data_IF_847259896444
#
_entry.id   IF_847259896444
#
_cell.length_a   1.000
_cell.length_b   1.000
_cell.length_c   1.000
_cell.angle_alpha   90.00
_cell.angle_beta   90.00
_cell.angle_gamma   90.00
#
_symmetry.space_group_name_H-M   'P 1'
#
loop_
_entity.id
_entity.type
_entity.pdbx_description
1 polymer ?
#
# COMPACT_ATOMS: atom_id res chain seq x y z
N UNK A 1 26.28 -29.49 -24.45
CA UNK A 1 25.00 -29.93 -25.29
C UNK A 1 23.90 -30.56 -24.50
N UNK A 2 23.77 -30.67 -22.94
CA UNK A 2 22.71 -31.65 -22.57
C UNK A 2 22.73 -30.80 -20.90
N UNK A 3 22.50 -30.15 -20.49
CA UNK A 3 22.36 -29.21 -19.04
C UNK A 3 20.48 -28.76 -18.60
N UNK A 4 20.09 -29.41 -19.78
CA UNK A 4 18.82 -29.03 -19.77
C UNK A 4 17.56 -29.84 -18.99
N UNK A 5 17.90 -31.26 -18.46
CA UNK A 5 16.92 -31.83 -18.22
C UNK A 5 17.35 -32.41 -16.45
N UNK A 6 18.06 -31.79 -15.82
CA UNK A 6 18.15 -32.22 -14.52
C UNK A 6 17.16 -31.22 -14.01
N UNK A 7 16.15 -31.42 -13.82
CA UNK A 7 15.42 -30.42 -12.15
C UNK A 7 16.22 -29.84 -11.55
N UNK A 8 17.00 -28.91 -11.50
CA UNK A 8 17.59 -28.24 -10.06
C UNK A 8 16.95 -28.51 -8.98
N UNK A 9 17.02 -29.53 -8.47
CA UNK A 9 16.54 -29.48 -7.29
C UNK A 9 17.40 -29.14 -6.57
N UNK A 10 17.00 -27.88 -6.11
CA UNK A 10 17.62 -27.13 -5.22
C UNK A 10 17.50 -28.16 -3.90
N UNK A 11 18.40 -28.81 -4.11
CA UNK A 11 18.34 -29.48 -2.51
C UNK A 11 18.52 -28.70 -1.60
N UNK A 12 18.18 -28.29 -0.52
CA UNK A 12 18.40 -27.02 0.87
C UNK A 12 19.94 -27.58 1.39
N UNK A 13 20.85 -27.34 0.97
CA UNK A 13 22.12 -27.30 1.54
C UNK A 13 22.53 -26.54 2.79
N UNK A 14 22.06 -25.72 2.94
CA UNK A 14 21.78 -24.89 4.01
C UNK A 14 20.85 -25.55 5.53
N UNK A 15 19.67 -26.41 5.13
CA UNK A 15 18.89 -27.28 6.06
C UNK A 15 19.40 -28.80 7.03
N UNK A 16 20.78 -28.72 7.24
CA UNK A 16 21.13 -29.73 7.82
C UNK A 16 20.56 -29.77 8.90
N UNK A 17 19.95 -30.58 9.31
CA UNK A 17 19.49 -31.21 10.73
C UNK A 17 20.70 -31.82 11.56
N UNK A 18 21.07 -30.90 12.26
CA UNK A 18 22.31 -30.92 13.32
C UNK A 18 23.61 -30.25 13.43
N UNK A 19 23.99 -29.40 12.33
CA UNK A 19 24.91 -28.53 11.78
C UNK A 19 24.84 -27.49 12.54
N UNK A 20 25.72 -27.57 14.06
CA UNK A 20 25.29 -26.37 14.95
C UNK A 20 24.49 -26.49 16.18
N UNK A 21 25.13 -25.08 16.92
CA UNK A 21 24.80 -25.29 17.92
C UNK A 21 23.71 -24.63 18.65
N UNK A 22 22.93 -24.09 17.17
CA UNK A 22 21.77 -23.28 17.15
C UNK A 22 20.52 -24.24 16.28
N UNK A 23 19.28 -23.94 16.66
CA UNK A 23 18.51 -24.42 15.79
C UNK A 23 18.49 -24.70 14.40
N UNK A 24 17.45 -25.09 13.55
CA UNK A 24 17.20 -24.70 12.64
C UNK A 24 16.48 -23.74 12.14
N UNK A 25 17.39 -22.43 11.59
CA UNK A 25 16.69 -21.08 11.31
C UNK A 25 15.40 -21.31 10.01
N UNK A 26 14.10 -21.76 10.54
CA UNK A 26 12.86 -21.98 9.55
C UNK A 26 12.81 -20.56 8.87
N UNK A 27 13.66 -19.75 8.78
CA UNK A 27 13.33 -18.43 8.26
C UNK A 27 14.22 -18.16 6.60
N UNK A 28 15.54 -18.71 6.94
CA UNK A 28 15.85 -19.17 5.88
C UNK A 28 16.05 -20.77 5.07
N UNK A 29 15.32 -21.02 5.45
CA UNK A 29 14.85 -22.36 4.81
C UNK A 29 13.99 -23.08 4.01
N UNK A 30 12.59 -21.94 4.46
CA UNK A 30 11.77 -22.41 3.74
C UNK A 30 11.77 -21.22 2.63
N UNK A 31 11.63 -21.46 1.35
CA UNK A 31 11.60 -20.48 0.00
C UNK A 31 10.20 -20.93 -0.45
N UNK A 32 9.83 -19.45 -0.98
CA UNK A 32 8.22 -19.74 -1.75
C UNK A 32 8.75 -20.00 -3.14
N UNK A 33 7.59 -20.39 -3.97
CA UNK A 33 7.46 -21.05 -5.21
C UNK A 33 8.68 -19.85 -6.63
N UNK A 34 8.40 -19.07 -6.15
CA UNK A 34 9.79 -18.04 -6.66
C UNK A 34 11.05 -18.21 -6.54
N UNK A 35 11.85 -19.26 -5.18
CA UNK A 35 13.28 -19.42 -4.79
C UNK A 35 13.52 -18.26 -4.28
N UNK A 36 12.66 -16.67 -3.57
CA UNK A 36 12.64 -16.09 -2.41
C UNK A 36 12.68 -16.69 -0.76
N UNK A 37 13.63 -16.32 0.07
CA UNK A 37 13.38 -17.00 1.50
C UNK A 37 12.40 -16.50 2.27
N UNK A 38 11.51 -17.00 2.94
CA UNK A 38 10.72 -16.23 3.38
C UNK A 38 10.77 -15.08 4.13
N UNK A 39 11.81 -14.86 4.69
CA UNK A 39 12.93 -13.77 5.51
C UNK A 39 12.61 -12.78 5.04
N UNK A 40 13.19 -12.78 3.11
CA UNK A 40 13.33 -11.61 2.45
C UNK A 40 11.88 -11.00 2.08
N UNK A 41 10.86 -11.86 1.82
CA UNK A 41 9.79 -11.58 1.46
C UNK A 41 8.48 -11.00 2.59
N UNK A 42 8.64 -11.29 3.89
CA UNK A 42 7.88 -10.26 4.90
C UNK A 42 9.08 -9.89 5.77
N UNK A 43 9.95 -9.58 5.26
CA UNK A 43 10.96 -7.86 6.22
C UNK A 43 10.47 -7.30 6.92
N UNK A 44 9.75 -6.75 5.89
CA UNK A 44 9.33 -4.83 5.73
C UNK A 44 7.81 -5.10 6.13
N UNK A 45 7.60 -4.46 6.92
CA UNK A 45 5.84 -4.00 7.53
C UNK A 45 5.34 -2.67 6.41
N UNK A 46 6.59 -1.97 5.69
CA UNK A 46 6.53 -1.15 4.71
C UNK A 46 5.88 -1.98 3.26
N UNK A 47 5.40 -3.12 2.75
CA UNK A 47 4.48 -3.23 2.23
C UNK A 47 3.08 -3.23 2.59
N UNK A 48 2.66 -3.52 3.86
CA UNK A 48 1.38 -3.22 3.89
C UNK A 48 0.77 -1.82 4.11
N UNK A 49 1.91 -1.22 4.50
CA UNK A 49 1.81 0.40 4.38
C UNK A 49 1.80 0.70 3.04
N UNK A 50 2.33 0.35 2.23
CA UNK A 50 2.18 0.60 0.68
C UNK A 50 0.77 0.45 -0.11
N UNK A 51 0.57 -0.82 0.04
CA UNK A 51 -0.47 -1.50 0.01
C UNK A 51 -1.84 -0.76 0.38
N UNK A 52 -1.82 0.16 1.70
CA UNK A 52 -3.19 0.48 2.48
C UNK A 52 -2.96 1.95 1.68
N UNK A 53 -2.41 2.64 2.24
CA UNK A 53 -1.94 4.12 0.99
C UNK A 53 -2.55 4.19 -0.22
N UNK A 54 -1.82 3.41 -1.18
CA UNK A 54 -2.50 3.60 -2.44
C UNK A 54 -4.27 2.93 -2.79
N UNK A 55 -4.28 2.49 -1.78
CA UNK A 55 -6.19 1.92 -2.01
C UNK A 55 -6.72 2.90 -1.31
N UNK A 56 -6.39 3.63 0.28
CA UNK A 56 -6.84 4.69 0.68
C UNK A 56 -6.88 5.86 -0.14
N UNK A 57 -6.02 6.54 -1.07
CA UNK A 57 -6.02 7.77 -1.84
C UNK A 57 -6.98 7.38 -2.69
N UNK A 58 -7.52 6.12 -3.57
CA UNK A 58 -8.46 6.24 -4.67
C UNK A 58 -9.56 6.26 -3.98
N UNK A 59 -10.10 5.35 -2.60
CA UNK A 59 -10.94 5.38 -1.84
C UNK A 59 -11.26 6.86 -1.41
N UNK A 60 -10.60 7.63 -0.92
CA UNK A 60 -10.79 9.28 -0.49
C UNK A 60 -11.11 9.72 -1.67
N UNK A 61 -10.42 9.47 -3.37
CA UNK A 61 -10.70 10.46 -4.51
C UNK A 61 -12.21 9.83 -4.51
N UNK A 62 -12.48 9.02 -4.89
CA UNK A 62 -13.75 8.15 -4.63
C UNK A 62 -15.08 8.94 -3.72
N UNK A 63 -14.83 9.37 -2.77
CA UNK A 63 -15.66 9.70 -1.94
C UNK A 63 -15.71 10.96 -2.16
N UNK A 64 -14.71 11.98 -2.01
CA UNK A 64 -14.92 13.35 -2.50
C UNK A 64 -15.55 13.52 -3.45
N UNK A 65 -15.40 12.50 -4.69
CA UNK A 65 -16.30 12.67 -6.15
C UNK A 65 -17.76 12.58 -5.64
N UNK A 66 -17.92 11.78 -5.10
CA UNK A 66 -19.50 11.61 -4.35
C UNK A 66 -19.90 12.60 -3.64
N UNK A 67 -19.61 13.36 -2.65
CA UNK A 67 -19.51 14.44 -2.02
C UNK A 67 -20.05 15.86 -2.57
N UNK A 68 -19.18 15.77 -3.45
CA UNK A 68 -18.92 17.13 -4.55
C UNK A 68 -20.42 17.10 -5.55
N UNK A 69 -21.22 15.64 -6.12
CA UNK A 69 -22.21 15.50 -6.47
C UNK A 69 -23.85 15.61 -5.30
N UNK A 70 -23.28 14.92 -4.29
CA UNK A 70 -24.36 15.09 -2.96
C UNK A 70 -24.50 16.43 -2.89
N UNK A 71 -23.21 17.56 -2.66
CA UNK A 71 -23.54 18.51 -2.56
C UNK A 71 -24.30 19.67 -3.77
N UNK A 72 -24.40 19.14 -4.78
CA UNK A 72 -24.52 20.07 -6.45
C UNK A 72 -26.04 19.42 -5.94
N UNK A 73 -26.48 18.41 -5.75
CA UNK A 73 -27.77 18.01 -5.80
C UNK A 73 -28.48 18.52 -4.10
N UNK A 74 -27.92 18.46 -3.54
CA UNK A 74 -28.43 19.18 -2.20
C UNK A 74 -28.83 20.98 -2.56
N UNK A 75 -27.74 21.62 -3.09
CA UNK A 75 -28.00 22.76 -3.43
C UNK A 75 -29.23 23.53 -4.53
N UNK A 76 -29.30 22.14 -5.27
CA UNK A 76 -30.81 22.20 -6.34
C UNK A 76 -32.17 22.23 -5.44
N UNK A 77 -31.96 20.74 -5.10
CA UNK A 77 -32.92 20.32 -4.73
C UNK A 77 -33.82 20.48 -3.19
N UNK A 78 -33.15 21.59 -2.54
CA UNK A 78 -33.74 21.92 -1.63
C UNK A 78 -33.94 23.54 -0.73
N UNK A 79 -33.55 24.31 -1.62
CA UNK A 79 -33.75 25.85 -1.55
C UNK A 79 -33.23 26.24 -0.72
N UNK A 80 -33.54 27.17 -0.03
CA UNK A 80 -32.68 28.20 1.19
C UNK A 80 -31.56 27.03 2.02
N UNK A 81 -32.34 26.03 2.70
CA UNK A 81 -32.00 25.06 3.71
C UNK A 81 -30.77 24.39 2.39
N UNK A 82 -31.12 23.22 1.59
CA UNK A 82 -30.52 23.07 0.71
C UNK A 82 -28.47 23.81 0.67
N UNK A 83 -29.03 25.34 0.38
CA UNK A 83 -27.73 25.95 0.09
C UNK A 83 -27.16 26.18 1.22
N UNK A 84 -27.39 26.01 2.15
CA UNK A 84 -26.42 25.90 3.73
C UNK A 84 -25.91 24.69 3.50
N UNK A 85 -26.54 23.98 3.71
CA UNK A 85 -25.60 22.36 4.10
C UNK A 85 -25.31 22.53 2.66
N UNK A 86 -25.43 22.74 1.52
CA UNK A 86 -23.79 22.42 0.17
C UNK A 86 -22.83 23.06 0.54
N UNK A 87 -23.44 24.66 1.28
CA UNK A 87 -22.16 25.04 1.65
C UNK A 87 -20.90 24.66 2.34
N UNK A 88 -21.54 23.74 3.86
CA UNK A 88 -21.44 23.08 4.76
C UNK A 88 -20.53 21.97 3.68
N UNK A 89 -20.94 21.01 2.94
CA UNK A 89 -20.33 19.93 2.42
C UNK A 89 -19.00 20.19 1.62
N UNK A 90 -19.16 21.79 1.14
CA UNK A 90 -18.65 22.17 -0.37
C UNK A 90 -17.18 22.89 0.33
N UNK A 91 -17.43 22.84 2.06
CA UNK A 91 -16.08 23.34 2.72
C UNK A 91 -15.10 22.00 3.17
N UNK A 92 -16.46 21.06 3.88
CA UNK A 92 -15.49 19.89 3.82
C UNK A 92 -14.94 19.15 2.70
N UNK A 93 -15.10 19.50 1.66
CA UNK A 93 -14.88 18.65 0.44
C UNK A 93 -13.32 19.69 -0.10
N UNK A 94 -13.52 21.00 0.33
CA UNK A 94 -12.26 22.08 -0.01
C UNK A 94 -11.21 21.55 0.54
N UNK A 95 -11.63 21.29 2.11
CA UNK A 95 -10.56 20.70 3.05
C UNK A 95 -10.31 19.72 3.22
N UNK A 96 -10.98 18.43 2.65
CA UNK A 96 -10.68 17.17 2.11
C UNK A 96 -9.59 17.40 1.17
N UNK A 97 -10.21 18.05 -0.15
CA UNK A 97 -8.67 18.06 -1.27
C UNK A 97 -7.16 18.73 -0.72
N UNK A 98 -7.85 19.12 -0.19
CA UNK A 98 -6.16 20.21 0.64
C UNK A 98 -5.50 19.63 1.11
N UNK A 99 -6.06 18.34 2.24
CA UNK A 99 -5.43 17.39 2.85
C UNK A 99 -4.97 16.24 1.84
N UNK A 100 -5.36 15.89 1.02
CA UNK A 100 -4.96 14.61 -0.25
C UNK A 100 -3.60 15.32 -0.20
N UNK A 101 -3.48 16.55 -0.67
CA UNK A 101 -2.65 17.36 -1.39
C UNK A 101 -1.43 17.25 -0.74
N UNK A 102 -1.72 18.12 0.46
CA UNK A 102 -0.41 17.55 1.96
C UNK A 102 0.16 15.96 1.94
N UNK A 103 -0.83 15.21 2.25
CA UNK A 103 -0.35 14.36 2.01
C UNK A 103 0.39 13.59 1.40
N UNK A 104 0.12 13.79 -0.03
CA UNK A 104 0.82 13.49 -1.23
C UNK A 104 2.73 14.15 -0.98
N UNK A 105 2.54 15.07 -0.63
CA UNK A 105 3.69 16.22 -0.77
C UNK A 105 4.51 15.40 0.63
N UNK A 106 4.05 15.26 1.72
CA UNK A 106 4.68 14.22 2.92
C UNK A 106 5.53 13.20 2.66
N UNK A 107 4.76 12.11 1.74
CA UNK A 107 5.08 11.11 1.41
C UNK A 107 6.16 11.14 -0.07
N UNK A 108 6.23 12.28 -0.91
CA UNK A 108 6.65 12.58 -1.80
C UNK A 108 8.66 13.08 -0.96
N UNK A 109 8.59 14.07 -0.20
CA UNK A 109 9.61 14.16 0.20
C UNK A 109 9.97 12.97 1.27
N UNK A 110 9.35 12.25 1.76
CA UNK A 110 9.78 10.95 2.58
C UNK A 110 10.65 10.33 1.70
N UNK A 111 10.06 10.04 0.75
CA UNK A 111 10.75 9.26 -0.94
C UNK A 111 11.52 9.72 -1.18
N UNK A 112 11.82 11.13 -1.14
CA UNK A 112 12.91 11.66 -1.78
C UNK A 112 13.96 11.69 -0.47
N UNK A 113 14.10 11.58 0.56
CA UNK A 113 15.14 11.33 1.28
C UNK A 113 15.31 9.96 1.83
N UNK A 114 14.72 9.13 1.86
CA UNK A 114 14.66 7.47 1.96
C UNK A 114 15.10 6.92 0.93
N UNK A 115 14.98 7.28 -0.42
CA UNK A 115 15.10 6.51 -1.66
C UNK A 115 14.12 5.19 -1.90
N UNK A 116 13.17 4.98 -0.72
CA UNK A 116 12.50 4.18 -0.92
C UNK A 116 10.68 4.21 -1.42
N UNK A 117 11.08 3.78 -2.77
CA UNK A 117 9.87 3.53 -3.57
C UNK A 117 8.70 3.40 -2.83
N UNK A 118 7.81 4.65 -2.14
CA UNK A 118 6.30 4.07 -1.34
C UNK A 118 4.99 4.67 -2.66
N UNK A 119 4.91 3.93 -3.88
CA UNK A 119 4.16 4.16 -4.71
C UNK A 119 2.70 4.36 -4.64
N UNK A 120 2.38 5.57 -4.46
CA UNK A 120 1.87 6.49 -4.67
C UNK A 120 1.20 6.62 -6.33
#
# INVERSE_FOLDING_TARGET
MFGFLVPVAHAITDCKPGEGTEGIDLGNCLRLSNDSAIKDVYSEPAFLVNLIVRNAFVAAGVILFLMIFLAGFKFVSQGKKGMEEAKNISKSVLIGAILMFCAYWIVQIVQLLTGVDVGL
#
